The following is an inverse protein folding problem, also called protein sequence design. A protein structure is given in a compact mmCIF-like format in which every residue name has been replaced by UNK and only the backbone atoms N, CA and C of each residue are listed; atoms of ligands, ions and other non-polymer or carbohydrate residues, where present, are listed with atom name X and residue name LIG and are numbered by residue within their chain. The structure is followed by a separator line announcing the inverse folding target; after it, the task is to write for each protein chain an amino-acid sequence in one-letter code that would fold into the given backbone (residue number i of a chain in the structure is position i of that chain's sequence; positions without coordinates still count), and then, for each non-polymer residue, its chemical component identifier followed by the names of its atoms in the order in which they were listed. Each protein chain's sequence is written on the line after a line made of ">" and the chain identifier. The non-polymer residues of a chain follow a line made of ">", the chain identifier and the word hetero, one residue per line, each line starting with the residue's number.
data_IF_143592920766
#
_entry.id   IF_143592920766
#
_cell.length_a   1.000
_cell.length_b   1.000
_cell.length_c   1.000
_cell.angle_alpha   90.00
_cell.angle_beta   90.00
_cell.angle_gamma   90.00
#
_symmetry.space_group_name_H-M   'P 1'
#
loop_
_entity.id
_entity.type
_entity.pdbx_description
1 polymer ?
#
# COMPACT_ATOMS: atom_id res chain seq x y z
N UNK A 1 -31.57 -7.44 13.47
CA UNK A 1 -30.34 -8.09 13.62
C UNK A 1 -30.07 -9.00 11.96
N UNK A 2 -29.24 -9.03 11.22
CA UNK A 2 -28.34 -10.02 10.34
C UNK A 2 -28.18 -10.96 10.37
N UNK A 3 -29.13 -11.54 9.88
CA UNK A 3 -28.67 -13.37 10.31
C UNK A 3 -27.96 -14.39 9.18
N UNK A 4 -27.17 -12.87 8.64
CA UNK A 4 -25.75 -13.41 7.74
C UNK A 4 -24.70 -13.86 8.86
N UNK A 5 -24.10 -14.95 8.66
CA UNK A 5 -22.45 -15.84 9.06
C UNK A 5 -21.51 -14.95 8.57
N UNK A 6 -22.11 -14.52 6.91
CA UNK A 6 -20.62 -14.05 6.38
C UNK A 6 -20.62 -12.84 6.45
N UNK A 7 -19.08 -12.03 6.94
CA UNK A 7 -19.25 -10.56 7.27
C UNK A 7 -19.12 -10.04 5.58
N UNK A 8 -19.68 -8.58 5.79
CA UNK A 8 -19.69 -7.74 4.56
C UNK A 8 -18.22 -7.20 4.69
N UNK A 9 -17.95 -7.80 2.57
CA UNK A 9 -16.64 -7.12 2.09
C UNK A 9 -16.55 -5.55 1.51
N UNK A 10 -18.06 -5.06 1.93
CA UNK A 10 -18.57 -3.56 1.67
C UNK A 10 -17.95 -2.32 2.80
N UNK A 11 -17.36 -1.61 1.95
CA UNK A 11 -16.73 -0.76 3.39
C UNK A 11 -17.83 0.87 3.12
N UNK A 12 -18.52 0.79 2.76
CA UNK A 12 -19.49 1.97 2.43
C UNK A 12 -19.84 2.81 3.73
N UNK A 13 -19.67 4.00 3.12
CA UNK A 13 -19.29 5.47 4.17
C UNK A 13 -18.13 5.68 5.07
N UNK A 14 -17.07 4.92 4.66
CA UNK A 14 -15.83 4.56 5.12
C UNK A 14 -14.70 5.90 4.31
N UNK A 15 -13.96 6.37 4.88
CA UNK A 15 -12.68 7.21 3.90
C UNK A 15 -11.74 6.76 4.13
N UNK A 16 -11.06 6.35 3.04
CA UNK A 16 -10.04 5.66 2.84
C UNK A 16 -8.83 6.66 2.32
N UNK A 17 -7.65 6.68 2.62
CA UNK A 17 -6.50 7.36 1.92
C UNK A 17 -5.61 6.23 1.55
N UNK A 18 -5.40 6.61 0.12
CA UNK A 18 -4.25 5.76 -0.43
C UNK A 18 -3.06 6.75 -1.16
N UNK A 19 -1.84 6.44 -0.46
CA UNK A 19 -0.42 6.95 -0.80
C UNK A 19 0.10 6.25 -2.37
N UNK A 20 0.73 6.89 -2.69
CA UNK A 20 1.21 6.51 -4.31
C UNK A 20 -0.04 6.02 -5.51
N UNK A 21 -1.26 6.73 -5.14
CA UNK A 21 -2.16 6.41 -6.00
C UNK A 21 -2.37 6.98 -7.01
N UNK A 22 -1.73 7.77 -7.78
CA UNK A 22 -1.36 8.13 -9.14
C UNK A 22 -1.26 7.10 -10.29
N UNK A 23 -0.97 6.23 -10.41
CA UNK A 23 -0.53 4.97 -10.95
C UNK A 23 -0.31 3.07 -10.12
N UNK A 24 0.14 2.76 -11.08
CA UNK A 24 -0.26 1.12 -10.68
C UNK A 24 -0.98 0.61 -9.29
N UNK A 25 -0.08 -0.68 -8.76
CA UNK A 25 -1.00 -0.84 -7.54
C UNK A 25 -1.92 0.34 -6.84
N UNK A 26 -0.95 1.09 -6.03
CA UNK A 26 -1.92 2.53 -5.78
C UNK A 26 -3.70 3.07 -6.29
N UNK A 27 -3.15 3.14 -7.71
CA UNK A 27 -4.45 3.81 -8.66
C UNK A 27 -5.59 2.26 -8.39
N UNK A 28 -4.93 1.18 -8.83
CA UNK A 28 -6.10 -0.10 -8.43
C UNK A 28 -6.56 -0.12 -7.19
N UNK A 29 -5.72 0.41 -5.66
CA UNK A 29 -6.25 0.37 -4.72
C UNK A 29 -7.58 1.33 -4.77
N UNK A 30 -6.73 2.70 -4.94
CA UNK A 30 -8.14 3.65 -4.60
C UNK A 30 -9.17 3.33 -5.79
N UNK A 31 -9.20 3.03 -6.68
CA UNK A 31 -10.27 2.39 -7.59
C UNK A 31 -11.44 1.36 -7.07
N UNK A 32 -10.65 0.01 -6.46
CA UNK A 32 -11.14 -0.85 -5.63
C UNK A 32 -12.04 -0.29 -4.55
N UNK A 33 -11.41 0.32 -3.46
CA UNK A 33 -11.82 0.67 -2.54
C UNK A 33 -13.04 1.33 -2.90
N UNK A 34 -12.83 2.58 -3.79
CA UNK A 34 -14.16 2.92 -3.97
C UNK A 34 -15.90 2.62 -4.68
N UNK A 35 -14.75 1.33 -5.16
CA UNK A 35 -15.71 0.19 -6.09
C UNK A 35 -17.05 -0.82 -4.75
N UNK A 36 -15.96 -0.43 -3.55
CA UNK A 36 -16.32 -1.24 -2.34
C UNK A 36 -17.10 -0.33 -1.72
N UNK A 37 -17.62 0.68 -2.36
CA UNK A 37 -18.04 1.87 -1.21
C UNK A 37 -17.38 2.96 -0.08
N UNK A 38 -15.98 3.07 -0.55
CA UNK A 38 -15.46 4.06 0.08
C UNK A 38 -15.44 5.21 -0.36
N UNK A 39 -15.44 6.59 -0.03
CA UNK A 39 -14.86 7.58 -0.32
C UNK A 39 -13.75 8.30 -0.19
N UNK A 40 -12.93 7.95 -1.34
CA UNK A 40 -11.34 8.07 -1.67
C UNK A 40 -10.62 9.21 -1.63
N UNK A 41 -9.23 9.49 -0.84
CA UNK A 41 -8.50 10.05 -0.56
C UNK A 41 -7.24 9.84 -1.76
N UNK A 42 -7.12 10.08 -2.85
CA UNK A 42 -5.60 9.91 -3.70
C UNK A 42 -4.59 10.87 -3.18
N UNK A 43 -4.10 10.37 -2.78
CA UNK A 43 -2.42 10.72 -2.42
C UNK A 43 -1.50 11.00 -3.31
N UNK A 44 -0.70 11.42 -4.32
CA UNK A 44 0.83 11.68 -4.88
C UNK A 44 1.16 13.17 -5.05
N UNK A 45 2.64 12.76 -5.96
CA UNK A 45 3.02 14.15 -5.98
C UNK A 45 2.53 14.73 -7.88
N UNK A 46 1.51 13.99 -8.04
CA UNK A 46 1.54 14.40 -9.79
C UNK A 46 0.46 14.53 -10.06
N UNK A 47 -0.21 15.83 -9.92
CA UNK A 47 -1.63 16.07 -10.23
C UNK A 47 -2.66 15.53 -11.10
N UNK A 48 -2.11 15.59 -12.50
CA UNK A 48 -2.27 15.12 -13.49
C UNK A 48 -2.87 13.78 -13.36
N UNK A 49 -2.00 12.46 -12.96
CA UNK A 49 -2.06 11.18 -12.66
C UNK A 49 -3.26 11.19 -11.82
N UNK A 50 -3.22 11.99 -10.37
CA UNK A 50 -4.71 12.07 -9.26
C UNK A 50 -5.82 12.37 -10.31
N UNK A 51 -5.81 13.58 -10.57
CA UNK A 51 -7.14 14.21 -11.60
C UNK A 51 -7.22 12.60 -12.24
N UNK A 52 -7.20 12.21 -13.13
CA UNK A 52 -6.95 11.18 -13.87
C UNK A 52 -7.57 9.49 -13.11
N UNK A 53 -7.41 9.85 -12.10
CA UNK A 53 -7.79 8.60 -10.86
C UNK A 53 -9.12 9.44 -10.51
N UNK A 54 -8.99 10.74 -9.74
CA UNK A 54 -10.57 10.88 -9.63
C UNK A 54 -11.54 10.70 -10.69
N UNK A 55 -11.41 11.10 -11.65
CA UNK A 55 -12.08 10.92 -12.99
C UNK A 55 -12.98 9.66 -13.45
N UNK A 56 -11.53 8.66 -12.89
CA UNK A 56 -12.20 7.13 -13.70
C UNK A 56 -12.81 6.81 -12.24
N UNK A 57 -12.81 7.27 -10.77
CA UNK A 57 -13.91 6.98 -9.67
C UNK A 57 -14.89 7.70 -9.87
N UNK A 58 -15.00 8.83 -10.00
CA UNK A 58 -16.39 9.19 -9.92
C UNK A 58 -17.52 8.95 -11.61
N UNK A 59 -16.42 8.21 -12.49
CA UNK A 59 -16.95 8.22 -13.76
C UNK A 59 -17.79 6.64 -13.78
N UNK A 60 -17.14 6.03 -12.47
CA UNK A 60 -18.16 4.90 -11.99
C UNK A 60 -18.88 5.31 -11.11
N UNK A 61 -19.30 6.23 -10.53
CA UNK A 61 -20.38 6.77 -9.74
C UNK A 61 -19.92 6.98 -8.37
N UNK A 62 -18.62 6.78 -7.96
CA UNK A 62 -17.70 6.59 -6.09
C UNK A 62 -17.30 8.00 -6.81
N UNK A 63 -16.91 8.21 -5.27
CA UNK A 63 -16.59 9.20 -4.58
C UNK A 63 -14.82 9.46 -3.87
N UNK A 64 -14.22 10.77 -5.23
CA UNK A 64 -12.98 10.93 -4.60
C UNK A 64 -12.54 11.76 -4.52
N UNK A 65 -11.39 12.43 -3.76
CA UNK A 65 -10.77 13.77 -3.75
C UNK A 65 -9.14 13.63 -4.70
N UNK A 66 -8.61 14.38 -4.96
CA UNK A 66 -6.92 14.76 -5.16
C UNK A 66 -6.21 15.16 -3.82
N UNK A 67 -5.55 14.88 -3.52
CA UNK A 67 -4.29 15.63 -2.11
C UNK A 67 -2.76 15.56 -3.10
N UNK A 68 -2.01 16.35 -3.23
CA UNK A 68 -0.84 16.30 -4.40
C UNK A 68 -0.15 16.77 -3.16
N UNK A 69 0.81 15.60 -2.65
CA UNK A 69 1.80 15.45 -1.57
C UNK A 69 3.12 14.76 -2.14
N UNK A 70 4.19 15.04 -1.14
CA UNK A 70 5.22 14.31 -1.12
C UNK A 70 5.16 13.62 0.12
N UNK A 71 5.38 11.82 0.36
CA UNK A 71 5.22 11.17 1.62
C UNK A 71 6.72 11.80 2.30
N UNK A 72 7.70 12.60 1.77
CA UNK A 72 8.66 12.70 2.09
C UNK A 72 8.92 13.84 2.72
N UNK A 73 7.68 14.93 2.63
CA UNK A 73 7.84 15.85 3.49
C UNK A 73 7.03 15.66 4.43
N UNK A 74 7.50 15.91 5.90
CA UNK A 74 7.07 15.57 7.09
C UNK A 74 5.57 16.64 7.16
N UNK A 75 5.98 18.19 6.94
CA UNK A 75 5.47 19.20 6.79
C UNK A 75 4.37 18.98 6.50
N UNK A 76 4.41 18.87 4.96
CA UNK A 76 3.01 18.74 3.66
C UNK A 76 2.30 17.63 4.12
N UNK A 77 2.80 16.31 4.61
CA UNK A 77 2.08 15.11 5.30
C UNK A 77 1.14 15.50 6.32
N UNK A 78 1.63 16.16 7.03
CA UNK A 78 0.76 16.89 8.54
C UNK A 78 -0.15 17.81 8.07
N UNK A 79 0.28 18.81 6.95
CA UNK A 79 -0.94 19.67 6.98
C UNK A 79 -2.37 19.06 6.44
N UNK A 80 -1.61 17.91 4.91
CA UNK A 80 -2.90 17.58 4.27
C UNK A 80 -3.71 16.66 5.46
N UNK A 81 -2.98 15.75 5.85
CA UNK A 81 -3.61 14.68 6.32
C UNK A 81 -4.78 15.61 7.78
N UNK A 82 -3.71 17.02 8.18
CA UNK A 82 -4.88 17.35 9.62
C UNK A 82 -6.29 18.55 9.14
N UNK A 83 -6.31 18.43 8.04
CA UNK A 83 -7.31 19.03 6.95
C UNK A 83 -8.69 17.88 6.78
N UNK A 84 -8.26 17.12 7.22
CA UNK A 84 -9.76 15.40 7.38
C UNK A 84 -10.59 15.26 8.65
N UNK A 85 -11.34 15.53 8.74
CA UNK A 85 -12.40 15.25 9.55
C UNK A 85 -12.28 13.76 10.20
N UNK A 86 -12.08 12.94 9.09
CA UNK A 86 -12.16 11.15 9.41
C UNK A 86 -11.32 10.50 8.48
N UNK A 87 -10.88 9.56 9.10
CA UNK A 87 -9.64 8.38 8.42
C UNK A 87 -10.20 6.98 8.65
N UNK A 88 -11.23 6.51 7.92
CA UNK A 88 -11.10 4.65 8.44
C UNK A 88 -10.13 3.92 8.34
N UNK A 89 -9.43 4.20 6.85
CA UNK A 89 -8.53 3.16 6.31
C UNK A 89 -7.39 4.39 5.79
N UNK A 90 -5.75 3.53 5.97
CA UNK A 90 -5.10 4.19 5.22
C UNK A 90 -4.46 2.84 4.83
N UNK A 91 -4.18 2.98 2.78
CA UNK A 91 -3.44 2.19 2.11
C UNK A 91 -1.94 2.86 1.75
N UNK A 92 -1.03 2.67 2.90
CA UNK A 92 0.31 3.21 2.70
C UNK A 92 1.40 2.80 1.87
N UNK A 93 1.05 2.75 0.30
CA UNK A 93 1.48 2.10 -0.82
C UNK A 93 2.61 3.04 -1.11
N UNK A 94 2.64 4.40 -1.38
CA UNK A 94 3.97 4.94 -1.82
C UNK A 94 5.13 4.37 -1.58
N UNK A 95 6.21 3.81 -2.74
CA UNK A 95 7.40 3.47 -2.46
C UNK A 95 8.03 4.25 -4.34
N UNK A 96 9.29 3.73 -4.06
CA UNK A 96 10.20 3.59 -4.89
C UNK A 96 11.06 2.77 -5.16
N UNK A 97 11.54 2.14 -6.68
CA UNK A 97 12.59 1.42 -6.42
C UNK A 97 13.83 1.31 -7.38
N UNK A 98 14.87 1.32 -6.99
CA UNK A 98 16.05 2.21 -7.21
C UNK A 98 16.87 0.95 -7.41
N UNK A 99 16.83 -0.14 -8.11
CA UNK A 99 17.88 -1.34 -8.01
C UNK A 99 19.21 -0.81 -8.40
N UNK A 100 20.42 -1.35 -7.86
CA UNK A 100 21.47 -1.10 -7.86
C UNK A 100 22.31 -2.64 -7.08
N UNK A 101 23.79 -2.74 -7.43
CA UNK A 101 25.18 -3.77 -7.04
C UNK A 101 24.92 -2.60 -5.44
N UNK A 102 25.14 -3.57 -4.55
CA UNK A 102 25.91 -2.74 -3.48
C UNK A 102 27.30 -1.90 -3.31
N UNK A 103 28.07 -2.56 -4.51
CA UNK A 103 29.46 -1.69 -5.04
C UNK A 103 29.48 -0.34 -5.67
N UNK A 104 27.73 -0.28 -6.20
CA UNK A 104 27.62 0.59 -7.17
C UNK A 104 26.64 1.69 -6.57
N UNK A 105 26.04 1.00 -5.49
CA UNK A 105 25.19 2.13 -5.13
C UNK A 105 25.37 3.73 -4.74
N UNK A 106 24.69 4.08 -4.90
CA UNK A 106 24.79 5.69 -4.72
C UNK A 106 24.28 6.37 -3.04
N UNK A 107 24.76 7.34 -2.48
CA UNK A 107 24.31 7.96 -1.27
C UNK A 107 22.81 8.51 -1.67
N UNK A 108 22.43 8.73 -2.84
CA UNK A 108 21.57 9.75 -3.44
C UNK A 108 20.53 8.30 -3.39
N UNK A 109 20.68 7.92 -4.02
CA UNK A 109 20.12 6.48 -4.17
C UNK A 109 18.85 5.87 -2.98
N UNK A 110 20.01 5.58 -2.36
CA UNK A 110 20.24 5.10 -0.62
C UNK A 110 19.29 5.96 -0.11
N UNK A 111 19.28 6.77 0.12
CA UNK A 111 18.51 8.30 0.63
C UNK A 111 16.80 8.60 0.09
N UNK A 112 17.44 8.30 -1.31
CA UNK A 112 15.68 8.56 -1.58
C UNK A 112 14.69 7.12 -1.44
N UNK A 113 15.39 6.11 -1.39
CA UNK A 113 14.33 4.86 -1.37
C UNK A 113 14.31 4.56 0.56
N UNK A 114 15.12 5.02 0.92
CA UNK A 114 14.87 5.01 2.84
C UNK A 114 13.92 6.24 2.85
N UNK A 115 13.70 7.47 2.68
CA UNK A 115 12.79 8.66 2.86
C UNK A 115 11.56 8.41 2.95
N UNK A 116 11.52 7.66 1.09
CA UNK A 116 10.25 7.65 0.34
C UNK A 116 9.91 5.81 1.15
N UNK A 117 10.67 5.10 1.07
CA UNK A 117 10.21 3.68 1.44
C UNK A 117 9.44 3.46 3.10
N UNK A 118 10.81 3.96 3.81
CA UNK A 118 10.68 4.03 5.56
C UNK A 118 9.86 5.24 5.89
N UNK A 119 10.91 6.39 5.66
CA UNK A 119 10.51 7.78 6.76
C UNK A 119 8.64 7.90 5.98
N UNK A 120 8.58 7.98 4.73
CA UNK A 120 7.19 8.46 4.38
C UNK A 120 6.33 7.26 5.15
N UNK A 121 6.50 6.10 5.09
CA UNK A 121 5.68 5.33 5.63
C UNK A 121 4.87 5.60 7.00
N UNK A 122 6.48 6.17 7.78
CA UNK A 122 5.96 6.41 8.96
C UNK A 122 5.16 7.21 9.20
N UNK A 123 5.85 8.44 8.68
CA UNK A 123 4.97 10.00 8.96
C UNK A 123 3.54 10.05 8.55
N UNK A 124 3.43 9.44 7.27
CA UNK A 124 1.58 9.18 6.96
C UNK A 124 1.01 8.39 7.76
N UNK A 125 1.55 7.10 8.10
CA UNK A 125 0.56 6.17 9.07
C UNK A 125 1.06 7.33 10.86
N UNK A 126 1.76 7.81 11.25
CA UNK A 126 2.05 8.56 12.35
C UNK A 126 0.66 9.57 11.96
N UNK A 127 0.57 10.08 10.91
CA UNK A 127 -0.61 11.28 10.87
C UNK A 127 -2.04 10.90 11.01
N UNK A 128 -2.20 9.73 9.94
CA UNK A 128 -3.23 9.15 9.98
C UNK A 128 -3.87 8.24 11.64
N UNK A 129 -2.87 7.73 12.09
CA UNK A 129 -3.25 7.18 13.33
C UNK A 129 -3.74 7.99 14.51
N UNK A 130 -2.94 9.52 14.16
CA UNK A 130 -3.72 10.41 15.28
C UNK A 130 -4.76 10.67 15.12
N UNK A 131 -5.65 10.68 14.00
CA UNK A 131 -7.21 10.89 13.63
C UNK A 131 -8.31 9.56 13.76
N UNK A 132 -7.16 8.48 13.62
CA UNK A 132 -7.69 6.94 14.00
C UNK A 132 -8.05 7.42 15.40
N UNK A 133 -7.26 7.17 16.06
CA UNK A 133 -7.14 7.30 17.16
C UNK A 133 -8.02 7.94 17.97
N UNK A 134 -8.74 9.71 17.72
CA UNK A 134 -9.63 10.22 18.18
C UNK A 134 -11.23 9.50 17.81
N UNK A 135 -11.32 8.73 16.57
CA UNK A 135 -12.60 8.07 16.07
C UNK A 135 -12.81 6.48 16.94
N UNK A 136 -11.42 6.07 17.70
CA UNK A 136 -11.58 5.08 18.45
C UNK A 136 -11.11 3.80 17.56
N UNK A 137 -11.25 4.47 16.22
CA UNK A 137 -11.05 2.51 14.85
C UNK A 137 -10.50 3.14 14.12
N UNK A 138 -9.79 2.19 13.37
CA UNK A 138 -9.16 2.38 11.95
C UNK A 138 -8.57 0.73 11.54
N UNK A 139 -8.13 1.09 10.49
CA UNK A 139 -7.06 -0.01 9.74
C UNK A 139 -6.05 0.76 8.39
N UNK A 140 -4.61 0.53 9.69
CA UNK A 140 -3.64 0.62 8.30
C UNK A 140 -3.01 -0.48 7.65
N UNK A 141 -2.97 -0.37 6.12
CA UNK A 141 -2.74 -1.80 5.44
C UNK A 141 -1.39 -0.64 4.65
N UNK A 142 -0.17 -1.67 5.23
CA UNK A 142 1.22 -1.20 4.86
C UNK A 142 1.61 -1.77 3.54
N UNK A 143 2.01 -1.89 2.02
CA UNK A 143 2.31 -2.06 1.16
C UNK A 143 3.76 -2.69 1.49
N UNK A 144 3.91 -4.56 1.66
CA UNK A 144 5.01 -4.68 1.56
C UNK A 144 5.51 -5.55 0.32
N UNK A 145 6.01 -7.05 0.03
CA UNK A 145 6.69 -7.54 -1.01
C UNK A 145 6.90 -8.84 -0.68
N UNK A 146 6.82 -9.71 -1.16
CA UNK A 146 7.83 -10.72 -1.24
C UNK A 146 9.39 -10.47 -0.70
N UNK A 147 10.18 -9.33 -1.19
CA UNK A 147 11.26 -8.71 -0.77
C UNK A 147 11.30 -8.44 0.89
N UNK A 148 9.94 -8.48 1.30
CA UNK A 148 9.74 -8.20 2.68
C UNK A 148 10.19 -9.70 3.69
N UNK A 149 10.46 -10.63 3.17
CA UNK A 149 10.73 -11.43 2.91
C UNK A 149 12.02 -12.36 2.66
N UNK A 150 12.08 -12.22 1.43
CA UNK A 150 13.35 -12.43 0.87
C UNK A 150 14.17 -11.67 0.17
N UNK A 151 15.69 -11.57 0.00
CA UNK A 151 16.55 -11.29 -0.44
C UNK A 151 16.84 -11.26 -2.03
N UNK A 152 17.43 -10.40 -2.61
CA UNK A 152 17.42 -10.34 -4.41
C UNK A 152 18.73 -9.43 -4.35
N UNK A 153 19.73 -10.03 -5.59
CA UNK A 153 20.89 -9.48 -5.64
C UNK A 153 19.71 -8.30 -6.69
N UNK A 154 21.11 -7.01 -6.60
CA UNK A 154 20.57 -5.62 -6.92
C UNK A 154 19.45 -4.93 -6.87
N UNK A 155 19.21 -5.90 -5.29
CA UNK A 155 17.84 -5.06 -4.45
C UNK A 155 17.88 -4.84 -3.45
N UNK A 156 18.90 -4.64 -2.46
CA UNK A 156 19.82 -5.23 -1.11
C UNK A 156 18.52 -3.90 -0.59
N UNK A 157 18.96 -2.69 -0.90
CA UNK A 157 18.52 -1.48 -0.06
C UNK A 157 16.86 -1.45 -0.12
N UNK A 158 16.20 -1.49 -1.61
CA UNK A 158 14.65 -2.05 -1.61
C UNK A 158 14.50 -3.25 -0.61
N UNK A 159 15.01 -4.44 -0.94
CA UNK A 159 14.78 -5.54 0.17
C UNK A 159 14.88 -5.27 1.93
N UNK A 160 15.79 -4.59 2.37
CA UNK A 160 15.87 -3.53 3.37
C UNK A 160 14.45 -2.90 4.04
N UNK A 161 13.72 -2.01 2.70
CA UNK A 161 12.96 -1.64 3.22
C UNK A 161 11.81 -2.26 3.31
N UNK A 162 11.17 -3.06 2.47
CA UNK A 162 10.14 -4.20 3.03
C UNK A 162 10.04 -4.81 4.05
N UNK A 163 11.71 -5.34 4.55
CA UNK A 163 11.86 -5.87 6.06
C UNK A 163 11.41 -4.78 6.78
N UNK A 164 11.87 -3.48 6.83
CA UNK A 164 11.07 -2.59 7.81
C UNK A 164 10.43 -2.21 7.76
N UNK A 165 9.39 -2.56 6.67
CA UNK A 165 7.96 -2.09 6.35
C UNK A 165 7.25 -3.83 7.85
N UNK A 166 7.48 -4.89 7.27
CA UNK A 166 7.28 -6.31 7.82
C UNK A 166 7.76 -5.90 9.80
N UNK A 167 8.33 -5.10 10.16
CA UNK A 167 9.19 -5.14 11.61
C UNK A 167 7.62 -4.13 11.49
N UNK A 168 7.99 -2.65 11.22
CA UNK A 168 6.92 -1.70 11.67
C UNK A 168 4.98 -2.48 11.52
N UNK A 169 5.40 -3.05 10.99
CA UNK A 169 3.54 -3.77 10.78
C UNK A 169 3.21 -4.41 11.69
N UNK A 170 4.04 -5.09 12.48
CA UNK A 170 3.74 -6.31 14.01
C UNK A 170 4.19 -5.21 14.92
N UNK A 171 5.15 -4.54 14.86
CA UNK A 171 4.90 -3.68 16.13
C UNK A 171 4.28 -2.42 16.90
N UNK A 172 3.79 -1.86 15.09
CA UNK A 172 2.40 -0.68 15.39
C UNK A 172 0.91 -1.67 15.77
N UNK A 173 1.13 -2.75 15.24
CA UNK A 173 -0.23 -3.51 15.16
C UNK A 173 -0.60 -3.61 16.93
N UNK A 174 0.35 -4.05 17.21
CA UNK A 174 0.28 -4.03 18.99
C UNK A 174 0.38 -3.15 19.55
N UNK A 175 1.13 -1.89 19.31
CA UNK A 175 0.63 -0.70 20.13
C UNK A 175 -0.41 0.12 19.99
N UNK A 176 -1.10 -0.32 18.73
CA UNK A 176 -2.25 0.59 18.31
C UNK A 176 -3.67 -0.21 18.82
N UNK A 177 -3.60 -1.27 19.01
CA UNK A 177 -4.64 -2.64 19.29
C UNK A 177 -5.74 -1.95 20.28
N UNK A 178 -4.74 -1.55 21.43
CA UNK A 178 -6.10 -0.93 22.40
C UNK A 178 -6.63 0.53 21.85
N UNK A 179 -6.43 1.02 20.95
CA UNK A 179 -7.11 1.97 20.38
C UNK A 179 -7.91 1.83 18.97
N UNK A 180 -8.04 0.62 19.11
CA UNK A 180 -9.37 -0.26 18.17
C UNK A 180 -8.61 0.27 16.70
N UNK A 181 -7.65 0.00 16.41
CA UNK A 181 -6.62 0.29 15.18
C UNK A 181 -5.97 -0.93 14.88
N UNK A 182 -6.36 -1.30 13.90
CA UNK A 182 -5.68 -2.59 12.75
C UNK A 182 -4.73 -2.14 12.07
N UNK A 183 -3.76 -2.84 12.19
CA UNK A 183 -2.39 -2.51 11.26
C UNK A 183 -1.61 -4.26 10.74
N UNK A 184 -2.21 -3.79 8.92
CA UNK A 184 -1.62 -5.28 8.42
C UNK A 184 -0.79 -5.12 7.23
N UNK A 185 0.23 -5.94 6.37
CA UNK A 185 -0.09 -5.76 5.41
C UNK A 185 -0.29 -6.40 4.28
N UNK A 186 -0.07 -6.27 3.29
CA UNK A 186 0.21 -6.88 1.76
C UNK A 186 1.45 -7.40 1.08
N UNK A 187 1.87 -8.36 0.61
CA UNK A 187 2.96 -8.78 0.41
C UNK A 187 3.31 -9.29 -1.03
N UNK A 188 2.80 -8.33 -1.99
CA UNK A 188 3.02 -8.65 -3.15
C UNK A 188 4.01 -9.56 -3.95
N UNK A 189 4.18 -10.25 -5.05
CA UNK A 189 5.23 -10.38 -5.91
C UNK A 189 5.23 -9.62 -7.06
N UNK A 190 6.16 -10.65 -8.08
CA UNK A 190 6.32 -9.72 -9.45
C UNK A 190 4.63 -9.07 -10.07
N UNK A 191 4.14 -8.16 -9.67
CA UNK A 191 3.11 -7.12 -10.43
C UNK A 191 3.84 -6.38 -11.50
N UNK A 192 2.72 -6.79 -12.69
CA UNK A 192 3.05 -5.69 -14.20
C UNK A 192 2.18 -4.65 -14.34
N UNK A 193 3.03 -3.38 -13.50
CA UNK A 193 3.03 -1.91 -13.07
C UNK A 193 3.82 -1.12 -14.48
N UNK A 194 3.52 -0.38 -14.53
CA UNK A 194 4.32 1.14 -15.12
C UNK A 194 5.65 0.75 -14.31
N UNK A 195 5.93 0.79 -13.36
CA UNK A 195 7.15 0.56 -12.28
C UNK A 195 8.11 -0.29 -12.79
N UNK A 196 6.93 -1.64 -13.11
CA UNK A 196 7.85 -2.91 -13.59
C UNK A 196 7.87 -3.43 -14.55
N UNK A 197 6.96 -3.03 -15.76
CA UNK A 197 6.64 -3.50 -16.82
C UNK A 197 7.83 -3.63 -17.53
N UNK A 198 8.58 -3.07 -17.70
CA UNK A 198 10.17 -3.16 -18.23
C UNK A 198 10.76 -4.15 -18.24
N UNK A 199 10.96 -4.29 -16.78
CA UNK A 199 11.84 -5.30 -16.30
C UNK A 199 11.52 -6.77 -16.01
N UNK A 200 10.11 -7.08 -15.92
CA UNK A 200 9.45 -8.11 -16.34
C UNK A 200 9.46 -8.81 -17.28
N UNK A 201 9.19 -8.01 -18.71
CA UNK A 201 9.36 -8.29 -20.26
C UNK A 201 11.04 -8.66 -20.83
N UNK A 202 11.63 -7.92 -20.15
CA UNK A 202 13.42 -8.21 -19.76
C UNK A 202 13.63 -9.56 -20.29
N UNK A 203 14.26 -10.30 -21.21
CA UNK A 203 14.55 -11.92 -21.15
C UNK A 203 15.72 -12.48 -20.16
N UNK A 204 16.16 -11.37 -19.55
CA UNK A 204 17.32 -11.37 -18.70
C UNK A 204 17.06 -11.84 -17.24
N UNK A 205 16.02 -11.17 -16.95
CA UNK A 205 15.39 -10.17 -15.88
C UNK A 205 14.00 -11.29 -15.51
N UNK A 206 12.87 -11.17 -16.56
CA UNK A 206 12.09 -11.48 -16.54
C UNK A 206 11.80 -13.03 -15.97
N UNK A 207 12.12 -13.76 -16.59
CA UNK A 207 12.52 -15.46 -17.14
C UNK A 207 13.12 -15.77 -15.33
N UNK A 208 13.81 -15.20 -15.14
CA UNK A 208 14.21 -15.39 -13.08
C UNK A 208 13.34 -15.45 -12.64
N UNK A 209 12.68 -14.18 -12.38
CA UNK A 209 11.39 -13.24 -11.69
C UNK A 209 10.02 -14.77 -11.99
N UNK A 210 9.42 -15.08 -13.31
CA UNK A 210 8.64 -15.52 -13.17
C UNK A 210 8.79 -17.37 -12.38
N UNK A 211 10.26 -17.83 -12.46
CA UNK A 211 10.46 -19.15 -12.02
C UNK A 211 10.31 -19.15 -10.70
N UNK A 212 10.51 -18.03 -10.23
CA UNK A 212 9.80 -18.15 -8.45
C UNK A 212 8.55 -17.83 -8.21
N UNK A 213 7.96 -18.13 -9.37
CA UNK A 213 6.03 -17.90 -9.01
C UNK A 213 5.69 -18.97 -9.20
N UNK A 214 5.30 -19.76 -8.32
CA UNK A 214 4.85 -21.43 -8.46
C UNK A 214 3.92 -21.39 -9.28
N UNK A 215 2.62 -20.74 -9.10
CA UNK A 215 1.40 -20.42 -9.94
C UNK A 215 1.49 -20.03 -11.56
N UNK A 216 3.36 -19.91 -11.81
CA UNK A 216 3.19 -19.55 -13.27
C UNK A 216 3.19 -18.39 -14.32
N UNK A 217 2.38 -17.17 -13.50
CA UNK A 217 2.71 -16.26 -13.96
C UNK A 217 2.93 -15.13 -12.93
N UNK A 218 3.14 -13.62 -13.68
CA UNK A 218 3.14 -12.78 -12.77
C UNK A 218 1.89 -11.98 -12.69
N UNK A 219 2.12 -11.57 -11.69
CA UNK A 219 0.69 -10.70 -11.17
C UNK A 219 0.36 -9.81 -11.68
N UNK A 220 -0.75 -9.43 -11.83
CA UNK A 220 -2.18 -7.95 -12.08
C UNK A 220 -2.19 -7.71 -11.12
N UNK A 221 -2.33 -6.28 -11.34
CA UNK A 221 -3.12 -5.36 -9.86
C UNK A 221 -4.37 -5.72 -9.07
N UNK A 222 -5.07 -6.25 -10.36
CA UNK A 222 -6.45 -7.22 -9.70
C UNK A 222 -5.81 -8.33 -8.82
N UNK A 223 -4.69 -8.91 -8.96
CA UNK A 223 -5.11 -9.54 -7.63
C UNK A 223 -4.06 -9.88 -6.45
N UNK A 224 -4.16 -8.04 -6.13
CA UNK A 224 -3.61 -7.52 -5.15
C UNK A 224 -4.88 -6.69 -4.40
N UNK A 225 -5.36 -5.99 -4.91
CA UNK A 225 -6.33 -4.92 -4.79
C UNK A 225 -7.72 -5.74 -4.13
N UNK A 226 -7.88 -7.18 -4.35
CA UNK A 226 -8.77 -8.30 -3.74
C UNK A 226 -8.45 -7.96 -1.92
N UNK A 227 -6.73 -8.21 -2.26
CA UNK A 227 -6.73 -8.80 -0.80
C UNK A 227 -6.63 -7.54 0.34
N UNK A 228 -6.66 -6.23 -0.40
CA UNK A 228 -7.06 -5.04 0.11
C UNK A 228 -8.00 -4.22 0.73
N UNK A 229 -8.90 -4.47 -0.13
CA UNK A 229 -10.55 -5.11 0.21
C UNK A 229 -10.53 -5.59 1.44
N UNK A 230 -10.62 -7.17 1.06
CA UNK A 230 -10.87 -7.80 2.05
C UNK A 230 -10.09 -7.40 3.75
N UNK A 231 -8.96 -7.07 3.57
CA UNK A 231 -8.22 -6.34 4.76
C UNK A 231 -8.65 -5.02 5.19
N UNK A 232 -9.00 -4.46 4.48
CA UNK A 232 -9.86 -2.80 4.89
C UNK A 232 -11.52 -3.46 5.35
N UNK A 233 -12.15 -4.49 5.43
CA UNK A 233 -13.21 -4.53 5.53
C UNK A 233 -13.90 -5.37 6.81
N UNK A 234 -15.25 -5.41 7.60
CA UNK A 234 -15.32 -6.43 8.29
C UNK A 234 -14.75 -7.92 8.66
N UNK A 235 -15.00 -8.33 7.30
CA UNK A 235 -14.17 -9.83 7.13
C UNK A 235 -12.83 -9.81 7.73
N UNK A 236 -12.57 -8.75 7.98
CA UNK A 236 -10.84 -8.79 8.75
C UNK A 236 -10.90 -8.45 9.96
N UNK A 237 -11.88 -8.12 10.71
CA UNK A 237 -12.02 -7.41 11.85
C UNK A 237 -11.21 -7.97 12.66
N UNK A 238 -10.46 -9.23 13.12
CA UNK A 238 -9.43 -9.71 13.71
C UNK A 238 -8.10 -10.04 13.19
N UNK A 239 -7.90 -9.56 12.05
CA UNK A 239 -6.83 -9.80 11.24
C UNK A 239 -5.85 -8.74 11.90
N UNK A 240 -4.54 -8.62 12.81
CA UNK A 240 -3.83 -7.53 12.30
C UNK A 240 -2.50 -7.83 12.78
N UNK A 241 -1.21 -7.60 12.78
CA UNK A 241 0.14 -7.80 12.39
C UNK A 241 0.79 -8.70 11.74
N UNK A 242 -0.18 -8.88 10.78
CA UNK A 242 0.57 -10.29 9.76
C UNK A 242 0.17 -9.75 8.55
N UNK A 243 1.10 -10.25 7.69
CA UNK A 243 1.04 -9.78 6.06
C UNK A 243 0.69 -10.77 5.76
N UNK A 244 -0.44 -10.67 4.67
CA UNK A 244 -0.87 -11.48 3.57
C UNK A 244 -0.28 -11.33 2.06
N UNK A 245 0.67 -12.34 2.21
CA UNK A 245 1.22 -12.39 0.94
C UNK A 245 -0.01 -12.32 -0.47
N UNK A 246 0.53 -11.62 -1.51
CA UNK A 246 0.04 -12.01 -2.84
C UNK A 246 1.30 -12.71 -3.96
N UNK A 247 1.47 -13.72 -4.45
CA UNK A 247 2.99 -13.57 -4.34
C UNK A 247 2.45 -15.29 -5.25
N UNK A 248 1.71 -16.26 -5.26
CA UNK A 248 1.34 -17.55 -6.08
C UNK A 248 2.18 -18.09 -5.48
N UNK A 249 2.78 -18.12 -4.50
CA UNK A 249 3.34 -19.59 -3.66
C UNK A 249 4.83 -18.78 -3.57
N UNK A 250 5.14 -17.87 -3.92
CA UNK A 250 7.10 -17.54 -4.14
C UNK A 250 7.71 -17.99 -2.68
N UNK A 251 6.72 -17.23 -1.75
CA UNK A 251 7.45 -17.20 -0.39
C UNK A 251 7.21 -18.50 0.64
N UNK A 252 6.36 -19.58 0.17
CA UNK A 252 5.77 -20.76 0.87
C UNK A 252 7.44 -21.78 0.85
#
# INVERSE_FOLDING_TARGET
>A
MSTSVLPSMRIDGQVALVTGAGRGIGKGCAVALAEAGAEVIAMSRTKAELDQVVADIESAGGVASAVVCDVSDAISVQEEISKLDRLDILVNNAGILRPSSLLDLTEDDLDAVLHVNCRGAVLVAQAAVRLMKSQGSGVVINMSSTFGKNGRAGNSIYSATKHFIEGFTKSTAVELAPLGIRVVAVGPTAIDTPLTHERLHDPNIGGDLLSRIPLGRFGEISDVVGAVVFLASPAAALISGTTLMVDGGWTA
#
